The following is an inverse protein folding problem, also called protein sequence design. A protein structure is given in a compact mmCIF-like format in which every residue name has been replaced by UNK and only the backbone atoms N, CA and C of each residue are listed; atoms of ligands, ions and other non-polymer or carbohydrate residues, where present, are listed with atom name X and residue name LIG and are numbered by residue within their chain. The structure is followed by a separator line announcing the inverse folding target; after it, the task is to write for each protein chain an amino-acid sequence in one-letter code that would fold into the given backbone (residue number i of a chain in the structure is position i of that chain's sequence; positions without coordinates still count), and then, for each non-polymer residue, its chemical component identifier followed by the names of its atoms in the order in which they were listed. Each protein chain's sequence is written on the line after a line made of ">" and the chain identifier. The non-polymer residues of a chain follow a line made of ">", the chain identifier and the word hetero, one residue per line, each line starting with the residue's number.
data_IF_811915818362
#
_entry.id   IF_811915818362
#
_cell.length_a   1.000
_cell.length_b   1.000
_cell.length_c   1.000
_cell.angle_alpha   90.00
_cell.angle_beta   90.00
_cell.angle_gamma   90.00
#
_symmetry.space_group_name_H-M   'P 1'
#
loop_
_entity.id
_entity.type
_entity.pdbx_description
1 polymer ?
#
# COMPACT_ATOMS: atom_id res chain seq x y z
N UNK A 1 -7.82 -6.48 13.41
CA UNK A 1 -6.23 -6.34 14.20
C UNK A 1 -5.15 -5.80 12.73
N UNK A 2 -4.21 -4.92 13.26
CA UNK A 2 -3.44 -4.90 12.22
C UNK A 2 -2.20 -5.68 12.37
N UNK A 3 -1.36 -6.07 11.10
CA UNK A 3 -0.02 -6.43 11.11
C UNK A 3 0.73 -5.61 10.42
N UNK A 4 1.94 -5.79 11.12
CA UNK A 4 3.28 -4.89 10.41
C UNK A 4 3.91 -5.28 9.24
N UNK A 5 4.35 -4.92 8.53
CA UNK A 5 5.26 -5.29 7.38
C UNK A 5 6.48 -3.99 7.30
N UNK A 6 7.61 -4.71 7.20
CA UNK A 6 8.87 -3.84 6.39
C UNK A 6 9.11 -3.35 5.32
N UNK A 7 9.50 -2.53 4.59
CA UNK A 7 9.05 -2.27 2.92
C UNK A 7 10.88 -1.44 2.88
N UNK A 8 10.93 -2.12 2.30
CA UNK A 8 12.57 -1.53 1.55
C UNK A 8 12.06 -0.67 0.06
N UNK A 9 12.42 0.93 0.22
CA UNK A 9 12.17 1.06 -1.35
C UNK A 9 13.30 2.05 -1.74
N UNK A 10 13.63 2.24 -2.85
CA UNK A 10 14.35 3.52 -3.24
C UNK A 10 14.50 5.05 -2.73
N UNK A 11 15.17 5.39 -2.11
CA UNK A 11 15.34 7.06 -2.08
C UNK A 11 14.71 7.78 -2.35
N UNK A 12 14.32 7.86 -3.63
CA UNK A 12 13.66 8.67 -4.47
C UNK A 12 12.21 8.57 -4.37
N UNK A 13 11.81 7.69 -4.30
CA UNK A 13 10.12 6.70 -4.06
C UNK A 13 9.84 7.65 -2.50
N UNK A 14 10.85 6.88 -1.34
CA UNK A 14 10.78 7.50 -0.27
C UNK A 14 10.53 8.91 -0.34
N UNK A 15 11.31 9.78 -0.97
CA UNK A 15 11.35 11.31 -1.24
C UNK A 15 9.41 11.65 -1.63
N UNK A 16 9.50 11.31 -2.35
CA UNK A 16 8.46 11.53 -3.25
C UNK A 16 7.14 11.11 -2.60
N UNK A 17 6.97 9.99 -1.45
CA UNK A 17 5.99 9.58 -1.04
C UNK A 17 5.69 10.45 0.84
N UNK A 18 6.74 11.17 1.26
CA UNK A 18 6.62 11.76 2.07
C UNK A 18 6.49 13.10 1.97
N UNK A 19 7.07 13.57 0.70
CA UNK A 19 6.49 14.73 0.38
C UNK A 19 5.23 14.95 -0.22
N UNK A 20 3.82 13.81 -0.71
CA UNK A 20 3.00 13.25 -0.41
C UNK A 20 2.20 13.70 1.32
N UNK A 21 2.58 12.69 1.81
CA UNK A 21 2.56 12.98 2.98
C UNK A 21 2.60 14.16 3.67
N UNK A 22 3.48 14.76 3.78
CA UNK A 22 3.15 16.44 3.98
C UNK A 22 2.68 17.52 3.24
N UNK A 23 2.05 16.78 2.21
CA UNK A 23 0.89 17.45 1.61
C UNK A 23 -0.71 17.78 2.02
N UNK A 24 -0.82 15.90 1.99
CA UNK A 24 -1.58 15.76 2.99
C UNK A 24 -1.86 16.18 4.58
N UNK A 25 -0.80 16.13 4.96
CA UNK A 25 -0.66 16.69 6.28
C UNK A 25 -0.72 15.21 7.56
N UNK A 26 -0.46 13.80 6.75
CA UNK A 26 -0.38 13.04 7.22
C UNK A 26 1.07 12.03 7.83
N UNK A 27 1.16 11.15 8.26
CA UNK A 27 2.63 10.23 8.68
C UNK A 27 2.61 10.15 7.09
N UNK A 28 3.94 9.56 6.84
CA UNK A 28 4.33 8.65 5.82
C UNK A 28 3.77 6.79 5.80
N UNK A 29 3.95 6.83 7.17
CA UNK A 29 3.20 5.12 7.43
C UNK A 29 1.50 5.04 7.05
N UNK A 30 0.90 6.08 7.44
CA UNK A 30 -0.30 6.58 7.32
C UNK A 30 -0.83 6.12 5.81
N UNK A 31 0.12 7.15 4.69
CA UNK A 31 0.50 7.13 3.80
C UNK A 31 0.31 5.76 2.92
N UNK A 32 1.41 5.44 3.32
CA UNK A 32 1.51 4.33 2.98
C UNK A 32 0.55 2.76 2.97
N UNK A 33 -0.13 2.84 4.32
CA UNK A 33 -1.03 1.99 4.80
C UNK A 33 -2.15 2.17 3.78
N UNK A 34 -2.83 3.11 3.37
CA UNK A 34 -3.60 3.88 2.56
C UNK A 34 -3.71 3.40 1.53
N UNK A 35 -2.48 3.98 0.60
CA UNK A 35 -2.06 3.34 -0.67
C UNK A 35 -2.34 1.75 -0.90
N UNK A 36 -1.39 1.07 -0.12
CA UNK A 36 -1.61 -0.30 0.08
C UNK A 36 -2.95 -1.42 -0.32
N UNK A 37 -3.84 -0.12 0.88
CA UNK A 37 -4.98 -0.73 1.19
C UNK A 37 -6.04 -0.49 -0.15
N UNK A 38 -5.52 0.49 -0.84
CA UNK A 38 -6.53 1.17 -2.21
C UNK A 38 -5.80 0.41 -3.10
N UNK A 39 -4.81 0.24 -3.09
CA UNK A 39 -4.65 -0.49 -4.67
C UNK A 39 -4.72 -2.42 -4.75
N UNK A 40 -4.85 -2.68 -3.05
CA UNK A 40 -5.14 -4.30 -3.05
C UNK A 40 -7.13 -4.23 -3.39
N UNK A 41 -7.79 -3.44 -2.73
CA UNK A 41 -9.33 -3.05 -3.03
C UNK A 41 -9.38 -3.20 -4.78
N UNK A 42 -8.68 -2.19 -5.32
CA UNK A 42 -8.32 -2.30 -6.62
C UNK A 42 -8.59 -4.01 -7.59
N UNK A 43 -7.15 -4.13 -7.27
CA UNK A 43 -6.85 -5.38 -7.54
C UNK A 43 -7.89 -6.48 -7.07
N UNK A 44 -8.83 -6.22 -6.27
CA UNK A 44 -9.84 -7.78 -5.97
C UNK A 44 -10.75 -6.98 -7.20
N UNK A 45 -11.39 -6.00 -7.26
CA UNK A 45 -12.21 -5.23 -8.57
C UNK A 45 -12.24 -5.93 -9.15
N UNK A 46 -10.51 -6.14 -9.62
CA UNK A 46 -10.09 -6.65 -11.32
C UNK A 46 -9.56 -8.08 -11.54
N UNK A 47 -9.98 -8.32 -10.19
CA UNK A 47 -10.29 -9.99 -10.14
C UNK A 47 -8.33 -10.66 -10.01
N UNK A 48 -7.47 -9.65 -10.01
CA UNK A 48 -6.31 -10.11 -9.88
C UNK A 48 -6.18 -10.74 -8.78
N UNK A 49 -6.65 -10.66 -7.56
CA UNK A 49 -6.48 -11.51 -6.17
C UNK A 49 -7.12 -12.91 -6.63
N UNK A 50 -7.76 -13.00 -7.78
CA UNK A 50 -8.11 -14.86 -7.64
C UNK A 50 -7.08 -15.63 -7.23
N UNK A 51 -6.44 -16.19 -6.28
CA UNK A 51 -5.49 -16.87 -6.24
C UNK A 51 -5.98 -18.49 -7.05
N UNK A 52 -5.10 -19.06 -7.74
CA UNK A 52 -5.30 -20.22 -8.10
C UNK A 52 -5.54 -21.45 -7.68
N UNK A 53 -5.82 -21.47 -5.99
CA UNK A 53 -5.98 -21.89 -5.28
C UNK A 53 -6.73 -22.22 -4.24
N UNK A 54 -7.64 -21.34 -4.18
CA UNK A 54 -8.57 -21.21 -3.61
C UNK A 54 -9.86 -22.61 -3.77
N UNK A 55 -9.79 -23.61 -4.94
CA UNK A 55 -10.36 -24.26 -4.53
C UNK A 55 -9.98 -25.58 -3.57
N UNK A 56 -10.22 -25.41 -2.49
CA UNK A 56 -10.28 -26.71 -1.24
C UNK A 56 -11.63 -26.62 -0.82
#
# INVERSE_FOLDING_TARGET
>A
MSKRVSVSLPDLTHEKLQRWADIEGTSLADLAAYLLRRDVEQAEKEGKLNYPNEKK
#
